data_IF_821987476280
#
_entry.id   IF_821987476280
#
_cell.length_a   1.000
_cell.length_b   1.000
_cell.length_c   1.000
_cell.angle_alpha   90.00
_cell.angle_beta   90.00
_cell.angle_gamma   90.00
#
_symmetry.space_group_name_H-M   'P 1'
#
loop_
_entity.id
_entity.type
_entity.pdbx_description
1 polymer ?
#
# COMPACT_ATOMS: atom_id res chain seq x y z
N UNK A 1 -63.70 -6.28 23.96
CA UNK A 1 -62.75 -6.55 23.20
C UNK A 1 -62.80 -6.09 21.87
N UNK A 2 -62.20 -4.65 21.31
CA UNK A 2 -62.38 -3.43 20.68
C UNK A 2 -61.20 -2.40 20.48
N UNK A 3 -59.72 -3.10 21.71
CA UNK A 3 -58.61 -2.58 21.56
C UNK A 3 -57.16 -3.33 21.08
N UNK A 4 -57.86 -4.53 20.95
CA UNK A 4 -56.35 -5.60 20.05
C UNK A 4 -56.56 -5.22 18.33
N UNK A 5 -56.98 -4.34 18.23
CA UNK A 5 -57.15 -4.13 16.63
C UNK A 5 -56.51 -2.38 16.70
N UNK A 6 -55.17 -2.30 15.89
CA UNK A 6 -54.55 -1.22 15.53
C UNK A 6 -53.31 -0.60 16.79
N UNK A 7 -52.71 -1.38 17.81
CA UNK A 7 -51.39 -1.27 17.81
C UNK A 7 -50.65 -1.25 17.13
N UNK A 8 -51.05 -2.00 15.61
CA UNK A 8 -50.36 -2.29 14.84
C UNK A 8 -49.84 -1.51 14.01
N UNK A 9 -50.49 -0.14 14.03
CA UNK A 9 -49.96 0.72 13.07
C UNK A 9 -49.05 1.89 13.10
N UNK A 10 -48.00 1.51 14.23
CA UNK A 10 -47.20 2.65 14.78
C UNK A 10 -45.89 1.67 14.18
N UNK A 11 -45.91 0.82 13.54
CA UNK A 11 -44.81 0.31 13.58
C UNK A 11 -43.88 0.30 11.71
N UNK A 12 -44.65 1.06 11.21
CA UNK A 12 -43.97 1.21 10.40
C UNK A 12 -43.47 2.44 10.01
N UNK A 13 -42.26 3.18 10.60
CA UNK A 13 -41.91 4.18 10.55
C UNK A 13 -40.33 3.81 10.95
N UNK A 14 -39.52 2.76 10.50
CA UNK A 14 -38.11 2.85 10.90
C UNK A 14 -37.64 2.14 9.58
N UNK A 15 -36.73 3.40 8.79
CA UNK A 15 -36.16 2.54 8.26
C UNK A 15 -36.11 3.73 6.62
N UNK A 16 -35.53 4.65 6.60
CA UNK A 16 -35.16 5.79 6.35
C UNK A 16 -33.60 5.51 6.12
N UNK A 17 -33.14 5.10 4.87
CA UNK A 17 -31.97 5.30 4.23
C UNK A 17 -30.95 6.42 4.48
N UNK A 18 -30.20 6.82 5.68
CA UNK A 18 -29.43 7.61 6.03
C UNK A 18 -28.42 7.23 4.82
N UNK A 19 -28.74 8.17 3.58
CA UNK A 19 -27.62 7.99 2.84
C UNK A 19 -26.49 9.69 3.49
N UNK A 20 -25.31 9.10 3.84
CA UNK A 20 -24.62 10.03 4.02
C UNK A 20 -23.79 10.33 2.97
N UNK A 21 -24.87 11.60 1.97
CA UNK A 21 -24.20 12.03 1.02
C UNK A 21 -23.34 13.21 1.61
N UNK A 22 -21.73 12.98 1.99
CA UNK A 22 -20.89 13.77 2.55
C UNK A 22 -21.10 15.46 1.97
N UNK A 23 -21.68 16.11 2.48
CA UNK A 23 -21.28 17.64 1.55
C UNK A 23 -19.91 17.84 1.37
N UNK A 24 -19.74 18.27 -0.44
CA UNK A 24 -18.12 18.72 -0.84
C UNK A 24 -18.76 20.05 -0.92
N UNK A 25 -17.46 20.93 0.02
CA UNK A 25 -17.38 22.14 -0.63
C UNK A 25 -16.45 22.56 -1.66
N UNK A 26 -16.83 23.64 -2.82
CA UNK A 26 -15.34 24.21 -3.36
C UNK A 26 -15.08 25.31 -2.61
N UNK A 27 -13.74 25.65 -2.76
CA UNK A 27 -13.06 26.92 -1.88
C UNK A 27 -12.62 27.21 -2.92
N UNK A 28 -12.72 27.84 -4.37
CA UNK A 28 -12.08 28.47 -5.01
C UNK A 28 -11.57 27.09 -5.59
N UNK A 29 -10.19 26.55 -6.05
CA UNK A 29 -9.47 25.11 -6.63
C UNK A 29 -9.51 23.92 -5.58
N UNK A 30 -9.60 24.26 -4.18
CA UNK A 30 -9.82 22.74 -3.23
C UNK A 30 -11.22 22.62 -3.12
N UNK A 31 -11.23 21.39 -2.79
CA UNK A 31 -12.72 20.90 -2.30
C UNK A 31 -12.08 19.97 -0.81
N UNK A 32 -13.51 19.98 -0.11
CA UNK A 32 -13.01 19.69 1.48
C UNK A 32 -15.07 19.33 1.64
N UNK A 33 -14.20 17.93 2.66
CA UNK A 33 -15.59 17.51 2.97
C UNK A 33 -16.03 18.36 4.75
N UNK A 34 -15.20 18.84 5.22
CA UNK A 34 -15.50 19.67 6.17
C UNK A 34 -16.01 20.79 6.28
N UNK A 35 -17.75 20.65 6.96
CA UNK A 35 -18.31 21.87 6.75
C UNK A 35 -17.96 23.18 7.96
N UNK A 36 -16.91 22.90 8.54
CA UNK A 36 -16.59 24.03 9.46
C UNK A 36 -15.69 24.92 9.25
N UNK A 37 -14.56 24.33 8.24
CA UNK A 37 -13.48 24.90 7.14
C UNK A 37 -13.80 25.52 6.14
N UNK A 38 -15.73 25.04 5.46
CA UNK A 38 -16.36 25.73 4.50
C UNK A 38 -16.80 26.60 4.84
N UNK A 39 -17.38 26.89 6.28
CA UNK A 39 -18.41 27.88 6.48
C UNK A 39 -16.73 29.11 6.15
N UNK A 40 -15.85 28.97 7.10
CA UNK A 40 -15.42 29.78 7.70
C UNK A 40 -14.34 30.83 6.13
N UNK A 41 -14.50 30.00 5.26
CA UNK A 41 -13.85 29.83 4.01
C UNK A 41 -14.46 30.56 2.84
N UNK A 42 -15.98 30.68 2.97
CA UNK A 42 -17.05 30.96 2.39
C UNK A 42 -17.20 30.33 1.02
N UNK A 43 -17.07 28.85 1.46
CA UNK A 43 -17.17 28.02 0.10
C UNK A 43 -18.34 27.45 -0.41
N UNK A 44 -18.41 27.19 -1.42
CA UNK A 44 -19.66 27.10 -2.45
C UNK A 44 -20.04 25.00 -2.12
N UNK A 45 -20.91 24.79 -1.87
CA UNK A 45 -21.94 23.78 -1.54
C UNK A 45 -21.60 23.31 -3.62
N UNK A 46 -21.16 22.04 -4.09
CA UNK A 46 -20.97 21.16 -4.80
C UNK A 46 -22.09 20.39 -4.69
N UNK A 47 -23.29 20.55 -5.57
CA UNK A 47 -24.15 19.28 -5.63
C UNK A 47 -23.83 18.83 -7.37
N UNK A 48 -23.56 17.61 -7.45
CA UNK A 48 -23.37 16.89 -8.75
C UNK A 48 -22.58 16.79 -9.44
N UNK A 49 -21.36 17.08 -9.11
CA UNK A 49 -20.20 17.18 -10.00
C UNK A 49 -19.77 15.65 -10.25
N UNK A 50 -19.09 15.11 -10.94
CA UNK A 50 -18.69 14.02 -11.31
C UNK A 50 -17.37 13.53 -9.68
N UNK A 51 -17.27 13.87 -8.94
CA UNK A 51 -16.64 13.81 -7.61
C UNK A 51 -16.51 12.33 -7.15
N UNK A 52 -15.85 11.57 -7.27
CA UNK A 52 -15.73 9.97 -7.04
C UNK A 52 -14.77 9.91 -5.51
N UNK A 53 -15.43 10.43 -4.34
CA UNK A 53 -14.44 9.97 -3.34
C UNK A 53 -14.08 9.14 -2.93
N UNK A 54 -12.88 8.58 -2.93
CA UNK A 54 -12.30 7.15 -2.50
C UNK A 54 -12.39 7.48 -1.32
N UNK A 55 -13.07 6.62 -0.09
CA UNK A 55 -12.94 6.66 1.30
C UNK A 55 -12.11 5.95 1.59
N UNK A 56 -10.75 6.91 2.01
CA UNK A 56 -9.74 5.70 2.30
C UNK A 56 -10.10 5.39 3.79
N UNK A 57 -10.29 3.87 3.83
CA UNK A 57 -10.54 3.47 5.12
C UNK A 57 -8.96 3.32 5.97
N UNK A 58 -9.59 4.28 7.27
CA UNK A 58 -8.32 4.11 8.04
C UNK A 58 -7.97 2.44 8.55
N UNK A 59 -6.65 3.01 8.36
CA UNK A 59 -5.49 1.49 8.74
C UNK A 59 -5.71 1.63 10.00
N UNK A 60 -6.69 0.74 10.71
CA UNK A 60 -6.66 0.47 11.98
C UNK A 60 -5.37 -0.15 12.50
N UNK A 61 -4.95 1.12 13.81
CA UNK A 61 -3.68 0.92 14.17
C UNK A 61 -4.04 -0.59 15.27
N UNK A 62 -3.29 -1.88 15.02
CA UNK A 62 -3.76 -2.76 15.65
C UNK A 62 -3.73 -2.57 17.49
N UNK A 63 -4.21 -2.76 18.25
CA UNK A 63 -4.57 -3.09 19.48
C UNK A 63 -3.62 -4.30 20.50
N UNK A 64 -2.86 -4.15 21.02
CA UNK A 64 -1.90 -4.97 21.46
C UNK A 64 -3.11 -6.31 22.20
N UNK A 65 -2.79 -7.64 22.18
CA UNK A 65 -3.43 -9.20 22.18
C UNK A 65 -4.18 -9.27 23.01
N UNK A 66 -5.31 -9.64 22.76
CA UNK A 66 -6.17 -10.75 23.95
C UNK A 66 -6.76 -11.86 23.13
N UNK A 67 -7.02 -12.82 23.64
CA UNK A 67 -7.45 -14.31 22.52
C UNK A 67 -9.30 -14.60 22.58
N UNK A 68 -9.82 -14.21 21.75
CA UNK A 68 -10.90 -15.76 21.16
C UNK A 68 -11.51 -15.26 19.83
N UNK A 69 -11.69 -16.25 19.17
CA UNK A 69 -12.02 -16.71 17.82
C UNK A 69 -12.89 -15.95 16.75
N UNK A 70 -13.62 -16.70 15.44
CA UNK A 70 -12.31 -16.76 14.58
C UNK A 70 -12.30 -15.86 12.97
N UNK A 71 -11.93 -15.82 12.01
CA UNK A 71 -11.47 -14.46 11.32
C UNK A 71 -12.60 -14.36 10.24
N UNK A 72 -12.46 -13.32 10.15
CA UNK A 72 -13.03 -12.90 8.04
C UNK A 72 -14.06 -12.16 7.90
N UNK A 73 -13.52 -10.95 8.04
CA UNK A 73 -13.85 -10.01 7.32
C UNK A 73 -13.09 -9.53 5.78
N UNK A 74 -13.35 -10.40 5.12
CA UNK A 74 -13.59 -9.97 3.43
C UNK A 74 -13.96 -8.94 3.22
N UNK A 75 -12.69 -8.21 2.89
CA UNK A 75 -13.61 -6.57 2.44
C UNK A 75 -14.44 -7.01 1.08
N UNK A 76 -15.13 -6.58 1.15
CA UNK A 76 -16.62 -7.21 0.29
C UNK A 76 -16.11 -5.68 -0.80
N UNK A 77 -15.79 -6.16 -1.98
CA UNK A 77 -15.74 -5.77 -3.29
C UNK A 77 -17.18 -4.53 -3.53
N UNK A 78 -17.73 -3.31 -4.00
CA UNK A 78 -18.67 -3.10 -4.76
C UNK A 78 -19.41 -3.69 -5.18
N UNK A 79 -20.88 -4.08 -4.63
CA UNK A 79 -21.79 -4.54 -5.88
C UNK A 79 -21.80 -3.85 -6.91
N UNK A 80 -21.14 -4.74 -8.45
CA UNK A 80 -20.85 -3.94 -9.20
C UNK A 80 -19.75 -4.19 -10.07
N UNK A 81 -18.48 -4.12 -9.29
CA UNK A 81 -17.57 -3.91 -9.56
C UNK A 81 -17.25 -5.30 -10.71
N UNK A 82 -16.55 -5.18 -12.19
CA UNK A 82 -16.51 -6.03 -12.71
C UNK A 82 -15.57 -7.00 -11.87
N UNK A 83 -15.79 -8.03 -11.62
CA UNK A 83 -14.91 -9.18 -11.14
C UNK A 83 -14.02 -9.65 -12.26
N UNK A 84 -12.47 -9.10 -12.20
CA UNK A 84 -11.83 -10.18 -13.18
C UNK A 84 -11.64 -11.05 -13.00
N UNK A 85 -11.96 -11.84 -14.44
CA UNK A 85 -11.91 -13.33 -14.86
C UNK A 85 -10.05 -14.23 -14.15
N UNK A 86 -11.17 -15.03 -13.22
CA UNK A 86 -9.49 -16.20 -12.50
C UNK A 86 -8.81 -16.31 -13.57
N UNK A 87 -8.67 -16.52 -14.79
CA UNK A 87 -7.87 -16.50 -15.93
C UNK A 87 -7.09 -15.26 -15.50
N UNK A 88 -7.72 -14.47 -16.04
CA UNK A 88 -6.89 -12.72 -16.12
C UNK A 88 -6.16 -13.04 -14.84
N UNK A 89 -6.58 -12.86 -13.60
CA UNK A 89 -6.08 -13.02 -12.20
C UNK A 89 -4.77 -13.68 -12.15
N UNK A 90 -4.58 -14.96 -12.57
CA UNK A 90 -3.68 -16.43 -12.86
C UNK A 90 -2.78 -15.46 -13.62
N UNK A 91 -3.10 -15.15 -15.21
CA UNK A 91 -1.88 -14.85 -15.92
C UNK A 91 -1.68 -13.62 -15.28
N UNK A 92 -1.74 -12.96 -14.70
CA UNK A 92 -1.13 -11.22 -14.48
C UNK A 92 -0.39 -11.85 -12.94
N UNK A 93 -0.58 -12.64 -11.96
CA UNK A 93 0.22 -13.14 -11.12
C UNK A 93 1.50 -14.16 -11.76
N UNK A 94 1.25 -14.98 -12.56
CA UNK A 94 2.22 -15.38 -13.27
C UNK A 94 3.27 -14.31 -13.96
N UNK A 95 2.57 -13.28 -14.58
CA UNK A 95 3.63 -12.20 -15.31
C UNK A 95 4.29 -11.72 -14.41
N UNK A 96 3.88 -11.07 -12.91
CA UNK A 96 4.58 -10.37 -12.28
C UNK A 96 5.40 -11.49 -11.35
N UNK A 97 5.26 -12.52 -11.30
CA UNK A 97 6.37 -13.23 -10.91
C UNK A 97 7.48 -13.65 -11.54
N UNK A 98 7.24 -13.64 -12.81
CA UNK A 98 8.25 -13.53 -14.02
C UNK A 98 9.35 -12.84 -13.87
N UNK A 99 8.67 -11.48 -13.65
CA UNK A 99 9.34 -10.45 -13.52
C UNK A 99 10.43 -10.12 -12.33
N UNK A 100 9.54 -10.84 -11.24
CA UNK A 100 10.05 -10.34 -10.06
C UNK A 100 11.14 -11.36 -10.03
N UNK A 101 10.89 -12.43 -10.54
CA UNK A 101 12.53 -13.41 -10.74
C UNK A 101 13.57 -13.25 -11.93
N UNK A 102 13.04 -12.79 -12.49
CA UNK A 102 13.97 -11.77 -13.65
C UNK A 102 15.36 -10.13 -12.85
N UNK A 103 14.03 -9.52 -12.29
CA UNK A 103 14.44 -8.72 -11.31
C UNK A 103 15.81 -8.91 -10.35
N UNK A 104 15.31 -10.24 -9.53
CA UNK A 104 16.08 -11.11 -8.97
C UNK A 104 17.62 -11.42 -9.43
N UNK A 105 17.61 -12.43 -10.51
CA UNK A 105 18.33 -12.46 -11.04
C UNK A 105 19.46 -11.24 -11.57
N UNK A 106 18.84 -10.33 -11.67
CA UNK A 106 20.11 -8.79 -12.27
C UNK A 106 20.40 -8.22 -10.61
N UNK A 107 19.17 -8.51 -9.27
CA UNK A 107 20.17 -8.17 -8.18
C UNK A 107 21.60 -9.30 -7.44
N UNK A 108 21.13 -10.25 -7.58
CA UNK A 108 22.19 -11.36 -7.45
C UNK A 108 23.10 -11.09 -8.00
N UNK A 109 23.49 -10.86 -9.42
CA UNK A 109 24.40 -10.55 -10.53
C UNK A 109 25.11 -9.15 -9.98
N UNK A 110 24.32 -8.42 -9.75
CA UNK A 110 25.04 -6.93 -9.05
C UNK A 110 25.50 -7.18 -7.85
N UNK A 111 24.99 -8.35 -6.78
CA UNK A 111 25.48 -8.52 -5.90
C UNK A 111 26.88 -9.49 -5.67
N UNK A 112 26.95 -10.20 -6.67
CA UNK A 112 27.92 -10.94 -6.79
C UNK A 112 29.39 -10.26 -7.62
N UNK A 113 28.91 -9.02 -8.20
CA UNK A 113 30.07 -8.39 -8.80
C UNK A 113 30.62 -7.47 -8.06
N UNK A 114 29.67 -6.78 -6.47
CA UNK A 114 30.20 -6.16 -5.77
C UNK A 114 31.07 -6.72 -4.68
N UNK A 115 30.52 -7.95 -4.65
CA UNK A 115 31.22 -8.84 -3.51
C UNK A 115 32.69 -9.16 -4.10
N UNK A 116 32.39 -9.92 -5.91
CA UNK A 116 34.25 -9.75 -5.83
C UNK A 116 34.87 -8.54 -5.77
N UNK A 117 34.56 -7.55 -6.38
CA UNK A 117 34.92 -6.48 -5.97
C UNK A 117 35.60 -6.05 -4.60
N UNK A 118 34.95 -6.22 -3.34
CA UNK A 118 35.03 -5.87 -2.03
C UNK A 118 35.75 -6.76 -1.44
N UNK A 119 36.08 -8.47 -2.06
CA UNK A 119 36.79 -9.37 -2.17
C UNK A 119 36.94 -9.47 -0.36
N UNK A 120 36.13 -9.63 0.12
CA UNK A 120 36.05 -9.86 1.71
C UNK A 120 36.88 -8.78 2.72
N UNK A 121 36.76 -7.58 2.09
CA UNK A 121 37.10 -6.17 3.00
C UNK A 121 38.53 -5.87 2.30
N UNK A 122 38.57 -6.71 1.52
CA UNK A 122 40.52 -6.28 0.48
C UNK A 122 40.57 -6.55 -0.45
N UNK A 123 39.70 -4.84 -1.38
CA UNK A 123 39.24 -4.71 -2.60
C UNK A 123 40.61 -4.43 -3.53
N UNK A 124 41.32 -4.59 -4.31
CA UNK A 124 42.40 -4.49 -5.17
C UNK A 124 42.79 -3.14 -5.01
N UNK A 125 44.30 -2.51 -4.75
CA UNK A 125 44.45 -1.99 -4.72
C UNK A 125 44.82 -0.85 -5.94
N UNK A 126 44.16 0.08 -6.52
CA UNK A 126 44.91 0.97 -7.56
C UNK A 126 46.00 1.73 -7.46
N UNK A 127 46.68 1.68 -8.70
CA UNK A 127 48.14 2.87 -8.52
C UNK A 127 48.06 4.06 -7.86
N UNK A 128 46.39 4.69 -7.50
CA UNK A 128 46.81 5.99 -6.97
C UNK A 128 46.47 6.22 -5.71
N UNK A 129 45.85 4.89 -5.03
CA UNK A 129 45.49 4.46 -3.58
C UNK A 129 46.54 3.81 -3.03
N UNK A 130 47.48 3.73 -3.79
CA UNK A 130 49.09 3.18 -3.20
C UNK A 130 49.86 4.43 -2.28
N UNK A 131 49.57 5.24 -3.23
CA UNK A 131 49.61 7.09 -3.16
C UNK A 131 49.26 7.77 -1.59
N UNK A 132 47.43 7.30 -1.64
CA UNK A 132 46.23 7.52 -0.67
C UNK A 132 45.90 7.13 -0.47
N UNK A 133 46.47 6.38 0.97
CA UNK A 133 45.94 5.41 1.93
C UNK A 133 44.16 5.58 2.60
N UNK A 134 43.93 7.10 2.46
CA UNK A 134 42.72 7.41 2.90
C UNK A 134 41.58 7.33 2.00
N UNK A 135 41.71 7.33 0.52
CA UNK A 135 40.52 6.95 -0.48
C UNK A 135 40.48 5.07 -0.35
N UNK A 136 41.49 4.52 -0.62
CA UNK A 136 41.10 3.34 -0.29
C UNK A 136 40.30 2.82 1.06
N UNK A 137 40.72 3.49 2.06
CA UNK A 137 39.45 2.98 3.51
C UNK A 137 38.14 3.71 3.16
N UNK A 138 38.07 5.21 1.93
CA UNK A 138 36.71 5.05 1.97
C UNK A 138 36.03 4.57 0.95
N UNK A 139 36.97 3.97 -0.31
CA UNK A 139 36.30 2.99 -1.53
C UNK A 139 36.07 1.88 -0.79
N UNK A 140 36.31 1.35 0.44
CA UNK A 140 36.73 -0.30 0.84
C UNK A 140 34.64 -0.05 1.76
N UNK A 141 34.83 1.15 2.77
CA UNK A 141 33.30 1.26 3.15
C UNK A 141 32.38 1.72 1.86
N UNK A 142 32.73 2.27 1.10
CA UNK A 142 31.59 2.66 -0.15
C UNK A 142 31.69 1.09 -0.48
N UNK A 143 32.52 0.64 -0.81
CA UNK A 143 31.88 -1.33 -1.44
C UNK A 143 31.19 -1.90 -0.31
N UNK A 144 31.77 -2.02 0.78
CA UNK A 144 31.07 -2.55 1.65
C UNK A 144 29.58 -1.77 2.19
N UNK A 145 28.90 -0.73 2.00
CA UNK A 145 28.04 0.03 1.82
C UNK A 145 27.09 -0.67 0.61
N UNK A 146 27.24 -0.57 -0.24
CA UNK A 146 26.98 -1.25 -1.82
C UNK A 146 26.50 -2.74 -1.77
N UNK A 147 27.29 -3.68 -1.08
CA UNK A 147 27.13 -4.98 -0.41
C UNK A 147 26.08 -5.16 0.20
N UNK A 148 26.18 -4.20 1.14
CA UNK A 148 24.70 -4.31 2.23
C UNK A 148 23.85 -3.73 1.31
N UNK A 149 23.62 -2.89 0.76
CA UNK A 149 22.03 -2.55 -0.27
C UNK A 149 21.64 -3.40 -1.05
N UNK A 150 22.67 -3.70 -1.88
CA UNK A 150 22.36 -5.12 -2.63
C UNK A 150 22.13 -6.29 -1.83
N UNK A 151 22.54 -6.83 -0.72
CA UNK A 151 22.06 -7.72 -0.30
C UNK A 151 20.23 -7.25 0.34
N UNK A 152 20.20 -6.31 0.78
CA UNK A 152 18.78 -6.15 1.26
C UNK A 152 17.47 -6.14 0.11
N UNK A 153 17.97 -5.58 -1.06
CA UNK A 153 17.51 -5.67 -2.70
C UNK A 153 17.07 -6.76 -2.49
N UNK A 154 18.00 -7.81 -2.79
CA UNK A 154 17.75 -9.33 -3.16
C UNK A 154 17.08 -10.04 -2.24
N UNK A 155 17.37 -9.40 -0.52
CA UNK A 155 16.62 -9.94 0.68
C UNK A 155 14.64 -9.67 0.12
N UNK A 156 14.54 -7.85 -0.06
CA UNK A 156 13.21 -7.44 -0.68
C UNK A 156 11.99 -8.44 -1.71
N UNK A 157 13.42 -8.60 -2.59
CA UNK A 157 12.87 -9.00 -3.83
C UNK A 157 12.11 -10.84 -3.65
N UNK A 158 13.11 -11.58 -2.85
CA UNK A 158 12.41 -12.72 -2.46
C UNK A 158 11.31 -12.97 -1.44
N UNK A 159 11.23 -11.29 -0.34
CA UNK A 159 10.09 -11.44 0.67
C UNK A 159 9.04 -11.36 -0.85
N UNK A 160 8.69 -10.72 -1.43
CA UNK A 160 7.61 -9.85 -2.74
C UNK A 160 7.34 -11.61 -3.33
N UNK A 161 8.82 -12.42 -3.70
CA UNK A 161 8.00 -13.41 -4.39
C UNK A 161 7.75 -14.68 -3.38
N UNK A 162 8.09 -14.35 -1.94
CA UNK A 162 7.33 -15.38 -1.02
C UNK A 162 5.85 -15.05 -0.58
N UNK A 163 5.38 -13.66 -1.45
CA UNK A 163 3.80 -13.45 -0.66
C UNK A 163 3.30 -13.74 -1.78
N UNK A 164 3.55 -13.50 -3.73
CA UNK A 164 3.02 -14.41 -4.44
C UNK A 164 2.94 -15.89 -4.48
N UNK A 165 3.89 -16.87 -3.41
CA UNK A 165 3.63 -17.59 -3.44
C UNK A 165 2.70 -18.60 -2.90
N UNK A 166 1.96 -17.57 -1.94
CA UNK A 166 1.00 -18.18 -0.81
C UNK A 166 -0.53 -17.77 -1.42
#
# INVERSE_FOLDING_TARGET
MKHTLIVLAAALAAALPVGAQDRIYRCGNEYTNQVSQAKERGCRLVEGGNVTVLQATPRRAAPAATPSAPAAAASASPAGAPRVATADQRARDADARAILEDELRKAESRLAELRREYNDGAPQRTALELRNPQGYLERTAELKAGVARAEADVAGIRRELGRLNR
#
